data_IF_820574690880
#
_entry.id   IF_820574690880
#
_cell.length_a   1.000
_cell.length_b   1.000
_cell.length_c   1.000
_cell.angle_alpha   90.00
_cell.angle_beta   90.00
_cell.angle_gamma   90.00
#
_symmetry.space_group_name_H-M   'P 1'
#
loop_
_entity.id
_entity.type
_entity.pdbx_description
1 polymer ?
#
# COMPACT_ATOMS: atom_id res chain seq x y z
N UNK A 1 5.58 -28.85 -15.42
CA UNK A 1 6.34 -27.86 -15.46
C UNK A 1 6.61 -27.51 -14.26
N UNK A 2 7.49 -27.88 -13.59
CA UNK A 2 8.15 -27.56 -12.00
C UNK A 2 8.47 -26.19 -12.36
N UNK A 3 7.82 -24.98 -11.38
CA UNK A 3 8.43 -23.56 -11.18
C UNK A 3 9.40 -23.51 -10.49
N UNK A 4 10.76 -22.84 -9.99
CA UNK A 4 11.25 -22.40 -8.70
C UNK A 4 10.42 -21.84 -7.95
N UNK A 5 9.10 -20.65 -8.49
CA UNK A 5 8.58 -19.94 -7.64
C UNK A 5 7.46 -19.90 -8.28
N UNK A 6 6.10 -20.04 -7.11
CA UNK A 6 4.94 -19.85 -7.77
C UNK A 6 4.54 -18.80 -6.78
N UNK A 7 3.57 -17.49 -7.05
CA UNK A 7 3.00 -16.22 -6.94
C UNK A 7 1.94 -16.49 -6.78
N UNK A 8 0.96 -16.24 -5.90
CA UNK A 8 -0.56 -16.67 -5.63
C UNK A 8 -0.68 -15.24 -5.25
N UNK A 9 -1.59 -14.73 -5.72
CA UNK A 9 -1.92 -13.04 -6.17
C UNK A 9 -0.88 -12.01 -6.27
N UNK A 10 -1.46 -11.64 -7.87
CA UNK A 10 -0.51 -10.21 -8.50
C UNK A 10 -1.28 -9.50 -8.29
N UNK A 11 -1.29 -8.65 -7.31
CA UNK A 11 -1.39 -7.31 -6.83
C UNK A 11 0.05 -6.40 -6.63
N UNK A 12 -0.21 -5.50 -5.44
CA UNK A 12 0.89 -4.98 -5.08
C UNK A 12 2.30 -5.83 -5.27
N UNK A 13 2.19 -6.75 -4.14
CA UNK A 13 3.56 -7.25 -3.76
C UNK A 13 4.12 -8.57 -4.59
N UNK A 14 2.61 -8.92 -5.22
CA UNK A 14 2.91 -10.16 -5.97
C UNK A 14 3.01 -9.76 -7.67
N UNK A 15 3.26 -8.76 -8.39
CA UNK A 15 3.84 -7.83 -9.52
C UNK A 15 5.30 -7.44 -9.03
N UNK A 16 5.47 -6.98 -8.14
CA UNK A 16 7.04 -6.52 -7.69
C UNK A 16 7.73 -7.66 -7.72
N UNK A 17 7.58 -8.90 -6.72
CA UNK A 17 7.70 -10.56 -6.52
C UNK A 17 8.25 -11.36 -8.27
N UNK A 18 7.41 -11.01 -8.82
CA UNK A 18 7.41 -11.62 -10.23
C UNK A 18 8.04 -10.91 -10.75
N UNK A 19 8.58 -10.31 -10.74
CA UNK A 19 9.24 -8.89 -11.40
C UNK A 19 10.60 -9.19 -11.32
N UNK A 20 11.38 -8.74 -9.64
CA UNK A 20 12.67 -9.20 -9.30
C UNK A 20 12.89 -10.68 -9.42
N UNK A 21 12.10 -11.33 -8.67
CA UNK A 21 12.49 -13.16 -9.41
C UNK A 21 12.71 -13.77 -10.40
N UNK A 22 12.15 -13.02 -11.46
CA UNK A 22 12.41 -13.36 -13.06
C UNK A 22 13.52 -13.03 -13.42
N UNK A 23 13.81 -11.70 -13.41
CA UNK A 23 15.25 -10.55 -13.44
C UNK A 23 16.10 -11.84 -12.75
N UNK A 24 15.95 -11.95 -11.46
CA UNK A 24 17.43 -12.88 -10.79
C UNK A 24 17.12 -14.22 -11.71
N UNK A 25 16.42 -14.41 -12.80
CA UNK A 25 16.43 -15.81 -13.24
C UNK A 25 15.87 -17.04 -13.00
N UNK A 26 15.31 -16.89 -11.89
CA UNK A 26 13.86 -18.08 -11.46
C UNK A 26 13.26 -18.23 -12.67
N UNK A 27 12.42 -19.47 -12.66
CA UNK A 27 11.54 -19.64 -13.92
C UNK A 27 10.45 -19.52 -12.74
N UNK A 28 9.24 -18.18 -12.69
CA UNK A 28 8.26 -17.88 -11.75
C UNK A 28 7.13 -18.34 -12.69
N UNK A 29 5.75 -18.69 -11.65
CA UNK A 29 4.47 -18.70 -12.63
C UNK A 29 3.79 -17.38 -11.43
N UNK A 30 3.28 -16.37 -12.06
CA UNK A 30 2.43 -15.51 -11.30
C UNK A 30 0.83 -16.05 -11.71
N UNK A 31 0.18 -16.11 -10.55
CA UNK A 31 -1.00 -16.36 -10.12
C UNK A 31 -2.14 -15.60 -9.62
N UNK A 32 -2.94 -15.19 -10.54
CA UNK A 32 -4.34 -14.07 -10.11
C UNK A 32 -6.15 -14.59 -10.28
N UNK A 33 -6.87 -14.20 -9.53
CA UNK A 33 -8.29 -15.02 -9.51
C UNK A 33 -8.43 -13.52 -10.41
N UNK A 34 -7.95 -12.38 -10.85
CA UNK A 34 -8.40 -11.82 -11.70
C UNK A 34 -7.57 -11.04 -12.87
N UNK A 35 -7.63 -10.14 -13.64
CA UNK A 35 -6.10 -10.03 -14.52
C UNK A 35 -5.86 -8.16 -13.71
N UNK A 36 -5.08 -8.18 -13.48
CA UNK A 36 -4.62 -7.17 -12.94
C UNK A 36 -4.14 -6.31 -13.56
N UNK A 37 -3.75 -4.82 -13.29
CA UNK A 37 -4.35 -4.25 -11.80
C UNK A 37 -5.98 -4.43 -11.96
N UNK A 38 -6.40 -4.57 -11.46
CA UNK A 38 -8.17 -5.00 -11.12
C UNK A 38 -8.74 -4.33 -10.07
N UNK A 39 -9.71 -3.75 -9.89
CA UNK A 39 -10.84 -3.14 -9.13
C UNK A 39 -10.96 -4.02 -7.39
N UNK A 40 -10.56 -5.34 -7.90
CA UNK A 40 -10.52 -6.14 -6.58
C UNK A 40 -9.68 -5.87 -5.33
N UNK A 41 -8.84 -5.53 -5.82
CA UNK A 41 -7.54 -5.42 -4.87
C UNK A 41 -7.46 -4.28 -4.33
N UNK A 42 -6.66 -4.48 -2.91
CA UNK A 42 -6.38 -3.40 -2.57
C UNK A 42 -5.54 -1.90 -3.10
N UNK A 43 -4.94 -2.10 -4.48
CA UNK A 43 -4.34 -1.67 -5.00
C UNK A 43 -4.59 -0.47 -5.81
N UNK A 44 -6.42 -0.41 -6.33
CA UNK A 44 -6.79 0.21 -7.06
C UNK A 44 -7.12 1.65 -6.96
N UNK A 45 -7.53 2.87 -7.25
CA UNK A 45 -7.91 4.03 -7.29
C UNK A 45 -6.66 4.97 -7.08
N UNK A 46 -5.99 4.57 -8.30
CA UNK A 46 -4.91 5.87 -8.80
C UNK A 46 -3.47 5.94 -7.99
N UNK A 47 -3.96 6.25 -6.73
CA UNK A 47 -2.35 7.11 -6.17
C UNK A 47 -2.97 6.21 -4.95
N UNK A 48 -0.78 6.48 -4.56
CA UNK A 48 -1.18 6.00 -2.68
C UNK A 48 0.07 6.70 -2.57
N UNK A 49 0.25 7.20 -1.06
CA UNK A 49 1.14 7.85 -0.59
C UNK A 49 2.22 7.04 -0.24
N UNK A 50 3.50 7.92 -0.26
CA UNK A 50 5.02 7.29 0.69
C UNK A 50 5.69 8.42 1.28
N UNK A 51 5.49 8.16 2.04
CA UNK A 51 6.49 8.82 3.53
C UNK A 51 7.62 8.11 3.70
N UNK A 52 8.69 8.79 4.34
CA UNK A 52 9.69 8.28 4.65
C UNK A 52 9.96 8.59 6.58
N UNK A 53 9.09 9.62 6.98
CA UNK A 53 9.76 9.87 8.23
C UNK A 53 8.09 9.72 8.87
N UNK A 54 8.35 7.66 9.36
CA UNK A 54 7.35 6.92 9.28
C UNK A 54 6.58 6.67 10.81
N UNK A 55 5.33 7.20 10.59
CA UNK A 55 3.92 7.65 12.48
C UNK A 55 4.09 6.35 12.92
N UNK A 56 4.16 5.25 12.18
CA UNK A 56 3.91 3.76 12.45
C UNK A 56 4.41 3.13 13.11
N UNK A 57 5.50 3.36 13.18
CA UNK A 57 7.02 2.95 14.19
C UNK A 57 8.03 3.16 12.98
N UNK A 58 9.10 3.15 13.27
CA UNK A 58 11.25 3.57 12.84
C UNK A 58 10.66 2.26 12.69
N UNK A 59 10.96 1.11 12.70
CA UNK A 59 11.32 -0.17 12.08
C UNK A 59 11.02 -0.66 10.51
N UNK A 60 10.20 0.51 10.35
CA UNK A 60 9.67 0.52 9.06
C UNK A 60 10.30 1.81 8.01
N UNK A 61 11.08 2.46 8.74
CA UNK A 61 11.94 3.39 8.12
C UNK A 61 13.28 2.61 7.44
N UNK A 62 14.18 1.33 7.55
CA UNK A 62 14.95 1.43 6.71
C UNK A 62 14.37 0.46 5.25
N UNK A 63 13.22 0.16 5.33
CA UNK A 63 12.25 -0.53 4.35
C UNK A 63 11.92 0.36 3.29
N UNK A 64 11.00 1.73 3.89
CA UNK A 64 10.57 2.33 2.73
C UNK A 64 11.67 3.26 2.18
N UNK A 65 12.90 3.58 3.00
CA UNK A 65 14.11 4.10 2.03
C UNK A 65 14.42 3.19 1.08
N UNK A 66 14.84 1.78 1.19
CA UNK A 66 14.98 1.09 -0.09
C UNK A 66 13.66 1.10 -0.75
N UNK A 67 12.59 0.95 -0.55
CA UNK A 67 11.38 1.13 -1.40
C UNK A 67 11.53 1.96 -2.70
N UNK A 68 11.64 2.99 -1.55
CA UNK A 68 11.87 4.65 -2.41
C UNK A 68 13.46 4.30 -3.30
N UNK A 69 14.38 3.98 -3.63
CA UNK A 69 15.36 3.86 -4.48
C UNK A 69 14.71 3.01 -5.56
N UNK A 70 13.52 1.74 -4.91
CA UNK A 70 13.42 0.98 -6.34
C UNK A 70 12.01 1.28 -6.85
N UNK A 71 11.33 1.88 -6.09
CA UNK A 71 10.07 2.92 -6.79
C UNK A 71 11.30 4.30 -7.68
N UNK A 72 11.89 4.74 -7.64
CA UNK A 72 12.68 5.46 -8.79
C UNK A 72 13.59 4.52 -9.81
N UNK A 73 13.69 3.27 -9.80
CA UNK A 73 14.17 2.75 -11.13
C UNK A 73 13.37 2.22 -11.32
N UNK A 74 11.88 1.81 -11.22
CA UNK A 74 10.75 1.39 -11.64
C UNK A 74 10.28 2.56 -12.60
N UNK A 75 10.04 4.06 -11.94
CA UNK A 75 9.68 5.49 -12.52
C UNK A 75 10.41 5.31 -14.13
N UNK A 76 11.71 4.91 -13.94
CA UNK A 76 13.01 5.19 -15.11
C UNK A 76 11.61 4.43 -16.61
N UNK A 77 11.00 3.14 -16.20
CA UNK A 77 9.92 2.55 -17.38
C UNK A 77 9.11 3.67 -18.39
N UNK A 78 8.92 4.74 -17.24
CA UNK A 78 7.48 5.50 -17.78
C UNK A 78 8.01 7.12 -17.36
N UNK A 79 8.77 7.51 -18.23
CA UNK A 79 9.40 8.70 -17.66
C UNK A 79 8.21 10.07 -18.28
N UNK A 80 7.22 10.00 -18.97
CA UNK A 80 6.37 11.10 -19.16
C UNK A 80 5.22 10.78 -18.28
N UNK A 81 5.14 10.33 -17.56
CA UNK A 81 4.45 9.66 -16.91
C UNK A 81 4.68 9.09 -15.11
N UNK A 82 5.60 9.64 -14.72
CA UNK A 82 6.21 9.06 -13.28
C UNK A 82 5.14 8.30 -12.72
N UNK A 83 5.97 6.50 -12.03
CA UNK A 83 5.59 6.17 -11.16
C UNK A 83 5.33 7.15 -9.88
N UNK A 84 6.97 7.42 -9.22
CA UNK A 84 6.68 8.25 -8.18
C UNK A 84 6.74 9.85 -8.58
N UNK A 85 5.78 10.71 -8.10
CA UNK A 85 5.80 11.93 -8.12
C UNK A 85 6.02 12.43 -6.62
N UNK A 86 7.31 13.07 -6.65
CA UNK A 86 7.47 14.23 -5.60
C UNK A 86 6.76 15.42 -5.61
N UNK A 87 5.90 14.97 -4.87
CA UNK A 87 4.78 16.37 -4.34
C UNK A 87 5.03 16.48 -3.29
N UNK A 88 6.17 16.32 -1.94
CA UNK A 88 6.34 16.53 -0.61
C UNK A 88 5.32 15.85 -0.23
N UNK A 89 4.99 15.52 0.96
CA UNK A 89 4.09 15.17 1.87
C UNK A 89 4.12 16.16 3.15
N UNK A 90 2.64 16.69 3.71
CA UNK A 90 2.88 17.31 4.74
C UNK A 90 1.76 16.45 5.48
N UNK A 91 2.51 15.57 6.80
CA UNK A 91 1.56 15.44 7.86
C UNK A 91 1.08 16.82 9.23
N UNK A 92 -0.27 16.95 8.91
CA UNK A 92 -0.97 18.17 9.66
C UNK A 92 -1.75 17.41 10.83
N UNK A 93 -1.28 18.37 11.99
CA UNK A 93 -2.82 17.80 13.17
C UNK A 93 -2.12 18.36 14.65
N UNK A 94 -2.80 18.45 15.70
CA UNK A 94 -2.53 18.62 17.32
C UNK A 94 -1.19 18.79 17.62
N UNK A 95 -0.46 20.00 17.95
CA UNK A 95 0.71 19.50 18.27
C UNK A 95 1.14 18.46 19.51
N UNK A 96 -0.14 18.03 19.88
CA UNK A 96 0.09 17.23 20.92
C UNK A 96 0.12 15.41 20.67
N UNK A 97 -0.16 15.88 19.10
CA UNK A 97 -0.69 14.23 18.57
C UNK A 97 0.49 13.43 18.64
N UNK A 98 0.02 12.41 19.05
CA UNK A 98 1.30 10.69 19.32
C UNK A 98 1.71 10.35 17.72
N UNK A 99 0.85 10.83 16.87
CA UNK A 99 1.21 10.17 15.22
C UNK A 99 2.72 10.86 14.87
N UNK A 100 1.98 12.47 14.77
CA UNK A 100 3.26 13.50 14.60
C UNK A 100 4.87 13.50 15.26
N UNK A 101 4.30 12.99 16.57
CA UNK A 101 5.68 12.48 17.62
C UNK A 101 6.52 11.85 17.07
N UNK A 102 5.39 10.57 16.67
CA UNK A 102 6.32 9.63 16.42
C UNK A 102 7.24 9.71 14.54
N UNK A 103 6.12 10.49 14.08
CA UNK A 103 6.86 11.35 12.68
C UNK A 103 8.25 11.81 12.91
N UNK A 104 7.92 12.84 14.12
CA UNK A 104 8.96 13.94 14.35
C UNK A 104 10.61 12.69 14.87
N UNK A 105 10.29 11.91 15.89
CA UNK A 105 10.90 11.05 15.92
C UNK A 105 11.84 10.01 14.92
N UNK A 106 11.44 9.78 13.69
CA UNK A 106 11.55 8.57 13.15
C UNK A 106 12.84 9.74 11.94
N UNK A 107 12.06 10.79 11.96
CA UNK A 107 12.61 12.13 10.86
C UNK A 107 14.10 12.00 11.55
N UNK A 108 14.50 12.56 13.29
CA UNK A 108 15.16 12.70 13.73
C UNK A 108 16.33 11.92 13.89
N UNK A 109 15.71 10.11 14.58
CA UNK A 109 16.80 9.32 14.48
C UNK A 109 17.64 9.21 12.88
N UNK A 110 16.52 9.08 11.87
CA UNK A 110 16.57 8.68 10.56
C UNK A 110 18.01 9.60 9.61
N UNK A 111 17.99 11.06 10.17
CA UNK A 111 18.35 12.30 9.40
C UNK A 111 17.40 12.76 8.05
N UNK A 112 16.35 12.40 8.18
CA UNK A 112 15.36 12.76 7.11
C UNK A 112 14.73 14.47 6.87
N UNK A 113 15.18 14.49 5.95
CA UNK A 113 14.47 16.01 5.43
C UNK A 113 13.20 16.43 5.78
N UNK A 114 13.04 16.52 6.92
CA UNK A 114 11.39 17.09 7.18
C UNK A 114 11.22 18.98 8.08
N UNK A 115 10.51 20.11 7.26
CA UNK A 115 10.56 20.33 8.42
C UNK A 115 9.39 20.83 8.80
N UNK A 116 9.64 21.56 10.03
CA UNK A 116 8.56 21.61 10.72
C UNK A 116 7.73 23.00 11.03
N UNK A 117 6.69 22.96 10.37
CA UNK A 117 5.90 24.11 10.09
C UNK A 117 4.84 24.41 11.74
N UNK A 118 4.66 25.67 12.04
CA UNK A 118 3.34 25.90 12.93
C UNK A 118 2.05 26.55 11.99
N UNK A 119 1.50 26.76 12.46
CA UNK A 119 0.03 26.96 11.39
C UNK A 119 -0.06 28.02 10.58
N UNK A 120 0.46 29.04 11.37
CA UNK A 120 0.86 30.72 10.45
C UNK A 120 1.87 29.90 9.20
N UNK A 121 3.05 28.88 9.77
CA UNK A 121 3.42 28.60 8.14
C UNK A 121 3.03 27.89 7.23
N UNK A 122 2.34 27.13 7.50
CA UNK A 122 1.42 26.16 7.05
C UNK A 122 0.40 27.06 5.82
N UNK A 123 -0.14 28.37 6.23
CA UNK A 123 -1.25 28.67 6.04
C UNK A 123 -0.53 30.10 4.78
N UNK A 124 0.37 29.80 5.69
CA UNK A 124 1.47 31.18 4.61
C UNK A 124 2.16 30.47 3.55
N UNK A 125 2.48 29.25 3.48
CA UNK A 125 2.84 28.26 2.01
C UNK A 125 1.82 27.54 1.40
N UNK A 126 0.53 27.50 2.09
CA UNK A 126 -0.63 26.46 1.58
C UNK A 126 -1.59 27.55 1.89
N UNK A 127 -1.69 28.55 1.05
CA UNK A 127 -3.10 29.54 1.46
C UNK A 127 -4.33 28.55 0.83
N UNK A 128 -4.58 27.62 0.77
CA UNK A 128 -6.14 26.34 0.20
C UNK A 128 -5.86 25.94 1.38
N UNK A 129 -5.02 25.67 2.70
CA UNK A 129 -4.94 24.56 3.89
C UNK A 129 -5.63 25.99 5.07
N UNK A 130 -6.51 25.39 5.94
CA UNK A 130 -7.16 26.23 7.05
C UNK A 130 -6.82 24.95 8.51
N UNK A 131 -5.69 25.79 9.12
CA UNK A 131 -5.83 24.92 10.23
C UNK A 131 -5.98 25.89 11.79
N UNK A 132 -6.28 25.19 12.71
CA UNK A 132 -6.22 26.23 14.33
C UNK A 132 -4.73 26.21 14.63
N UNK A 133 -4.80 27.41 15.58
CA UNK A 133 -3.38 27.94 15.86
C UNK A 133 -2.57 26.85 16.54
N UNK A 134 -2.96 25.85 17.37
CA UNK A 134 -2.71 24.39 18.19
C UNK A 134 -2.56 23.29 17.33
N UNK A 135 -2.32 23.55 15.76
CA UNK A 135 -1.68 23.02 14.81
C UNK A 135 -0.64 22.74 14.47
N UNK A 136 0.65 21.91 14.14
CA UNK A 136 1.87 21.99 13.61
C UNK A 136 1.36 21.04 12.55
N UNK A 137 2.61 21.24 11.46
CA UNK A 137 3.02 20.49 9.91
C UNK A 137 4.33 20.16 9.96
N UNK A 138 4.37 18.39 9.89
CA UNK A 138 5.73 17.97 9.35
C UNK A 138 5.77 17.96 8.01
N UNK A 139 6.57 18.73 7.39
CA UNK A 139 6.83 18.16 5.58
C UNK A 139 8.14 17.68 5.36
N UNK A 140 7.61 16.92 4.67
CA UNK A 140 8.90 15.75 3.87
C UNK A 140 8.83 16.00 2.53
N UNK A 141 10.26 16.26 2.03
CA UNK A 141 10.22 16.99 0.92
C UNK A 141 10.59 16.24 -0.33
N UNK A 142 11.28 15.36 0.52
CA UNK A 142 11.34 13.80 -0.45
C UNK A 142 10.61 12.64 -0.62
N UNK A 143 9.09 13.09 -0.04
CA UNK A 143 8.17 12.43 -0.05
C UNK A 143 7.47 12.48 -1.23
N UNK A 144 5.84 11.96 -1.30
CA UNK A 144 5.27 12.23 -2.58
C UNK A 144 4.19 11.36 -2.74
N UNK A 145 3.89 10.33 -3.84
CA UNK A 145 2.74 9.74 -3.80
C UNK A 145 3.29 8.79 -5.47
N UNK A 146 2.68 7.54 -5.50
CA UNK A 146 2.73 6.66 -6.08
C UNK A 146 1.79 6.70 -7.27
N UNK A 147 1.60 6.14 -8.45
CA UNK A 147 0.53 5.52 -9.18
C UNK A 147 0.43 3.87 -9.24
N UNK A 148 -0.64 4.07 -8.29
CA UNK A 148 -0.21 2.45 -8.10
C UNK A 148 -0.98 1.27 -8.69
N UNK A 149 -1.29 1.88 -9.99
CA UNK A 149 -2.45 0.88 -11.15
C UNK A 149 -1.50 1.19 -12.29
N UNK A 150 -0.47 1.96 -12.55
CA UNK A 150 0.72 1.77 -13.83
C UNK A 150 1.66 1.30 -13.22
N UNK A 151 1.95 0.74 -11.52
CA UNK A 151 3.09 0.68 -11.07
C UNK A 151 2.48 -0.89 -11.73
N UNK A 152 1.75 -1.65 -10.85
CA UNK A 152 1.39 -2.81 -11.34
C UNK A 152 1.17 -3.62 -12.83
N UNK A 153 1.41 -2.64 -13.44
CA UNK A 153 1.12 -2.76 -14.92
C UNK A 153 2.58 -2.73 -15.42
N UNK A 154 3.32 -2.19 -14.94
CA UNK A 154 4.64 -2.19 -15.50
C UNK A 154 5.10 -2.86 -14.53
N UNK A 155 5.09 -3.47 -13.91
CA UNK A 155 5.89 -4.60 -13.31
C UNK A 155 5.50 -6.32 -13.73
N UNK A 156 4.13 -6.29 -14.05
CA UNK A 156 3.40 -7.83 -14.97
C UNK A 156 4.24 -7.55 -15.96
N UNK A 157 3.80 -6.42 -17.15
CA UNK A 157 4.68 -6.30 -18.36
C UNK A 157 6.38 -7.20 -18.52
N UNK A 158 7.37 -6.08 -17.43
CA UNK A 158 8.45 -6.25 -17.18
C UNK A 158 8.86 -7.43 -17.24
N UNK A 159 7.96 -8.41 -15.79
CA UNK A 159 8.08 -9.59 -15.59
C UNK A 159 7.90 -10.77 -16.73
N UNK A 160 6.73 -10.58 -17.50
CA UNK A 160 6.28 -10.90 -18.75
C UNK A 160 7.52 -11.12 -19.96
N UNK A 161 8.22 -9.86 -20.37
CA UNK A 161 9.00 -9.57 -20.71
C UNK A 161 10.66 -9.98 -20.47
N UNK A 162 10.69 -10.63 -19.10
CA UNK A 162 11.72 -11.28 -18.75
C UNK A 162 11.13 -12.81 -18.94
N UNK A 163 10.10 -13.31 -19.45
CA UNK A 163 9.94 -14.68 -19.10
C UNK A 163 9.08 -15.16 -17.99
N UNK A 164 8.60 -14.43 -17.54
CA UNK A 164 7.32 -14.80 -16.15
C UNK A 164 6.68 -15.48 -16.90
N UNK A 165 5.68 -16.78 -16.38
CA UNK A 165 4.56 -17.10 -16.86
C UNK A 165 3.50 -16.36 -16.34
N UNK A 166 2.05 -16.31 -16.47
CA UNK A 166 1.52 -15.77 -15.67
C UNK A 166 0.08 -16.48 -16.03
N UNK A 167 -1.08 -16.61 -14.86
CA UNK A 167 -2.01 -17.64 -14.85
C UNK A 167 -2.69 -16.83 -13.81
N UNK A 168 -3.58 -15.38 -14.90
CA UNK A 168 -4.37 -14.66 -14.46
C UNK A 168 -6.05 -14.64 -14.81
N UNK A 169 -6.94 -14.89 -14.16
CA UNK A 169 -8.44 -15.00 -14.57
C UNK A 169 -8.35 -16.43 -13.70
N UNK A 170 -7.66 -16.74 -13.01
CA UNK A 170 -7.82 -18.06 -12.36
C UNK A 170 -7.19 -18.31 -10.81
N UNK A 171 -8.06 -18.40 -10.37
CA UNK A 171 -8.32 -18.47 -8.77
C UNK A 171 -7.28 -19.65 -8.59
N UNK A 172 -6.45 -19.87 -7.44
CA UNK A 172 -5.76 -20.60 -6.47
C UNK A 172 -7.06 -21.26 -5.41
N UNK A 173 -7.12 -22.51 -5.55
CA UNK A 173 -8.25 -22.86 -4.12
C UNK A 173 -7.76 -23.75 -3.24
N UNK A 174 -6.70 -24.06 -3.54
CA UNK A 174 -5.87 -24.71 -2.30
C UNK A 174 -4.49 -24.92 -2.67
N UNK A 175 -3.66 -25.07 -1.92
CA UNK A 175 -2.32 -24.90 -1.21
C UNK A 175 -1.84 -26.26 -0.62
N UNK A 176 -0.93 -27.03 -1.64
CA UNK A 176 -0.83 -28.51 -0.34
C UNK A 176 0.98 -28.29 -0.67
N UNK A 177 1.87 -29.51 0.05
CA UNK A 177 3.14 -29.37 0.59
C UNK A 177 2.93 -30.68 0.90
N UNK A 178 4.34 -31.08 0.41
CA UNK A 178 4.91 -32.10 0.29
C UNK A 178 6.65 -32.40 0.24
N UNK A 179 7.19 -33.45 0.08
CA UNK A 179 8.56 -33.61 0.18
C UNK A 179 9.26 -32.53 -1.12
N UNK A 180 8.59 -32.57 -2.42
CA UNK A 180 8.85 -32.59 -3.52
C UNK A 180 8.50 -30.73 -3.38
N UNK A 181 8.02 -29.81 -3.22
CA UNK A 181 7.89 -28.37 -2.80
C UNK A 181 6.18 -27.80 -2.46
N UNK A 182 6.03 -27.14 -3.59
CA UNK A 182 4.41 -26.43 -3.01
C UNK A 182 3.48 -26.93 -4.40
N UNK A 183 2.48 -27.52 -4.40
CA UNK A 183 1.42 -27.81 -5.41
C UNK A 183 0.15 -26.93 -5.04
N UNK A 184 -0.04 -25.88 -5.99
CA UNK A 184 -1.47 -25.08 -6.23
C UNK A 184 -2.36 -25.82 -6.89
N UNK A 185 -3.77 -25.94 -5.91
CA UNK A 185 -4.84 -25.93 -7.09
C UNK A 185 -5.83 -25.11 -7.91
N UNK A 186 -5.89 -24.95 -9.40
CA UNK A 186 -6.71 -24.22 -9.48
C UNK A 186 -7.34 -24.90 -11.00
N UNK A 187 -8.71 -24.25 -11.61
CA UNK A 187 -9.71 -24.90 -12.66
C UNK A 187 -9.08 -25.31 -13.65
N UNK A 188 -7.63 -24.80 -14.11
CA UNK A 188 -7.14 -24.88 -15.24
C UNK A 188 -5.97 -26.33 -14.91
N UNK A 189 -5.91 -27.04 -13.96
CA UNK A 189 -5.03 -28.39 -13.47
C UNK A 189 -4.62 -27.69 -11.71
N UNK A 190 -3.41 -28.17 -11.95
CA UNK A 190 -2.58 -28.08 -10.57
C UNK A 190 -0.81 -27.87 -11.45
N UNK A 191 -0.08 -26.90 -10.29
CA UNK A 191 0.88 -26.09 -11.07
C UNK A 191 2.05 -26.46 -9.62
N UNK A 192 3.02 -26.60 -10.26
CA UNK A 192 4.22 -27.35 -8.64
C UNK A 192 5.03 -26.34 -8.96
N UNK A 193 5.78 -25.97 -7.89
CA UNK A 193 7.01 -25.10 -7.45
C UNK A 193 7.94 -25.73 -6.36
N UNK A 194 9.18 -25.42 -6.40
CA UNK A 194 10.14 -25.51 -5.09
C UNK A 194 9.30 -24.62 -3.89
N UNK A 195 8.86 -23.32 -4.25
CA UNK A 195 9.22 -22.26 -3.34
C UNK A 195 7.60 -21.85 -3.71
N UNK A 196 6.69 -21.12 -2.85
CA UNK A 196 5.66 -20.28 -3.27
C UNK A 196 5.82 -19.26 -2.14
N UNK A 197 4.64 -18.34 -2.72
CA UNK A 197 4.20 -16.81 -1.54
C UNK A 197 3.21 -16.44 -2.09
N UNK A 198 2.68 -16.30 -0.24
CA UNK A 198 1.10 -16.32 -0.51
C UNK A 198 0.99 -14.50 -0.26
N UNK A 199 0.31 -14.06 -1.41
CA UNK A 199 0.11 -12.18 -1.26
C UNK A 199 -1.28 -12.38 -1.69
N UNK A 200 -2.13 -12.97 -1.17
CA UNK A 200 -3.62 -13.10 -2.06
C UNK A 200 -4.26 -11.60 -1.32
N UNK A 201 -3.83 -10.92 -0.84
CA UNK A 201 -4.86 -10.09 0.11
C UNK A 201 -5.66 -10.15 0.96
N UNK A 202 -7.00 -9.75 0.62
CA UNK A 202 -8.58 -10.13 1.23
C UNK A 202 -8.78 -11.58 0.92
N UNK A 203 -9.00 -12.16 0.17
CA UNK A 203 -8.41 -13.73 -0.12
C UNK A 203 -7.66 -14.80 0.40
N UNK A 204 -6.39 -14.29 1.41
CA UNK A 204 -5.96 -14.61 2.05
C UNK A 204 -6.54 -15.57 2.76
N UNK A 205 -7.87 -15.74 3.43
CA UNK A 205 -8.25 -16.27 4.78
C UNK A 205 -8.97 -17.12 3.88
N UNK A 206 -9.31 -17.39 2.22
CA UNK A 206 -9.91 -18.55 1.70
C UNK A 206 -9.15 -19.69 1.64
N UNK A 207 -7.94 -19.35 1.85
CA UNK A 207 -6.67 -20.11 1.53
C UNK A 207 -6.10 -20.59 2.65
N UNK A 208 -6.06 -19.84 3.46
CA UNK A 208 -4.87 -19.90 5.08
C UNK A 208 -6.28 -19.41 5.94
N UNK A 209 -7.80 -20.05 6.82
CA UNK A 209 -8.31 -19.32 7.30
C UNK A 209 -7.98 -19.24 8.93
N UNK A 210 -6.31 -19.56 9.38
CA UNK A 210 -6.02 -19.46 10.64
C UNK A 210 -5.46 -18.31 10.92
N UNK A 211 -5.24 -17.47 9.42
CA UNK A 211 -4.62 -16.08 9.79
C UNK A 211 -5.11 -15.29 10.68
N UNK A 212 -4.77 -14.73 11.65
CA UNK A 212 -5.19 -13.47 12.52
C UNK A 212 -5.47 -12.37 11.36
N UNK A 213 -6.09 -12.22 10.54
CA UNK A 213 -6.69 -10.60 9.76
C UNK A 213 -7.41 -10.99 9.49
N UNK A 214 -8.29 -9.46 9.57
CA UNK A 214 -9.26 -8.95 9.80
C UNK A 214 -9.43 -7.90 8.31
N UNK A 215 -10.10 -8.31 7.36
CA UNK A 215 -10.74 -7.28 5.93
C UNK A 215 -11.82 -6.55 6.61
N UNK A 216 -11.29 -5.15 6.52
CA UNK A 216 -12.11 -3.69 6.64
C UNK A 216 -12.69 -2.89 5.56
N UNK A 217 -13.56 -2.92 5.12
CA UNK A 217 -14.40 -2.23 3.76
C UNK A 217 -13.74 -0.75 4.16
N UNK A 218 -12.76 -0.37 3.39
CA UNK A 218 -12.99 1.46 3.34
C UNK A 218 -13.26 2.22 1.79
N UNK A 219 -13.76 3.31 2.23
CA UNK A 219 -13.67 4.40 1.21
C UNK A 219 -13.03 5.38 0.96
N UNK A 220 -12.68 5.65 -0.56
CA UNK A 220 -11.90 7.06 -0.93
C UNK A 220 -12.67 7.51 -1.97
N UNK A 221 -12.83 8.94 -2.01
CA UNK A 221 -13.49 9.64 -3.02
C UNK A 221 -12.64 11.08 -3.33
N UNK A 222 -12.89 11.34 -5.03
CA UNK A 222 -12.42 12.22 -5.34
C UNK A 222 -13.54 13.34 -4.98
N UNK A 223 -13.42 15.00 -4.90
CA UNK A 223 -13.93 15.80 -5.05
C UNK A 223 -13.87 16.72 -5.66
N UNK A 224 -14.66 18.10 -6.24
CA UNK A 224 -14.18 19.34 -7.17
C UNK A 224 -13.36 19.39 -6.45
N UNK A 225 -11.89 20.29 -7.28
CA UNK A 225 -11.10 21.06 -6.76
C UNK A 225 -10.51 21.67 -7.86
N UNK A 226 -9.87 22.95 -7.81
CA UNK A 226 -9.27 23.43 -8.50
C UNK A 226 -7.98 23.26 -9.19
N UNK A 227 -7.07 23.99 -9.78
CA UNK A 227 -5.81 24.15 -10.28
C UNK A 227 -4.57 24.55 -9.17
N UNK A 228 -5.61 25.44 -7.63
CA UNK A 228 -4.67 25.74 -6.52
C UNK A 228 -4.06 24.19 -6.05
N UNK A 229 -4.71 23.40 -6.07
CA UNK A 229 -4.54 22.35 -5.19
C UNK A 229 -3.83 21.40 -5.93
N UNK A 230 -3.18 21.75 -7.50
CA UNK A 230 -2.37 21.06 -8.22
C UNK A 230 -0.83 20.68 -7.76
N UNK A 231 -0.16 19.55 -8.19
CA UNK A 231 1.24 19.27 -8.27
C UNK A 231 2.00 20.77 -8.52
N UNK A 232 1.27 21.39 -9.56
CA UNK A 232 1.99 22.40 -10.91
C UNK A 232 1.89 23.87 -9.74
N UNK A 233 0.91 23.54 -9.08
CA UNK A 233 1.05 24.71 -7.86
C UNK A 233 1.53 24.60 -6.64
N UNK A 234 2.22 23.46 -6.40
CA UNK A 234 2.92 23.13 -5.43
C UNK A 234 2.27 22.30 -3.92
N UNK A 235 1.03 22.06 -4.18
CA UNK A 235 -0.20 21.37 -3.34
C UNK A 235 0.71 20.32 -2.60
N UNK A 236 0.91 19.86 -1.75
CA UNK A 236 1.77 18.44 -1.18
C UNK A 236 0.31 17.76 -1.63
N UNK A 237 0.85 16.00 -1.44
CA UNK A 237 0.14 15.34 -0.86
C UNK A 237 0.27 15.25 1.03
N UNK A 238 -0.87 14.76 1.78
CA UNK A 238 -1.02 14.76 2.67
C UNK A 238 -1.57 13.73 3.85
N UNK A 239 -0.99 13.72 5.23
CA UNK A 239 -1.81 12.98 6.04
C UNK A 239 -2.36 14.06 7.17
N UNK A 240 -3.57 13.86 7.66
CA UNK A 240 -4.17 14.91 8.49
C UNK A 240 -4.77 14.44 9.68
N UNK A 241 -4.99 14.95 10.89
CA UNK A 241 -5.48 14.12 11.69
C UNK A 241 -6.44 15.05 13.03
N UNK A 242 -7.55 15.16 12.58
CA UNK A 242 -8.45 16.13 13.87
C UNK A 242 -8.58 16.14 14.80
N UNK A 243 -8.82 17.32 15.61
CA UNK A 243 -8.66 16.17 17.20
C UNK A 243 -9.87 15.46 17.83
N UNK A 244 -10.62 14.98 17.81
CA UNK A 244 -11.19 13.98 17.36
C UNK A 244 -10.95 12.81 17.01
N UNK A 245 -9.46 12.66 16.88
CA UNK A 245 -9.00 11.61 16.45
C UNK A 245 -8.67 11.02 15.59
N UNK A 246 -9.69 11.34 14.41
CA UNK A 246 -9.89 11.23 12.80
C UNK A 246 -8.93 11.47 12.14
N UNK A 247 -8.34 10.10 11.45
CA UNK A 247 -7.15 10.44 10.65
C UNK A 247 -7.35 10.34 9.02
N UNK A 248 -7.11 11.02 7.74
CA UNK A 248 -7.25 11.47 6.55
C UNK A 248 -6.06 11.41 5.65
N UNK A 249 -6.10 10.91 4.36
CA UNK A 249 -5.17 10.94 3.59
C UNK A 249 -5.35 11.53 2.84
N UNK A 250 -4.41 11.99 1.48
CA UNK A 250 -5.27 13.08 0.38
C UNK A 250 -4.28 12.87 -0.65
N UNK A 251 -4.11 13.47 -2.12
CA UNK A 251 -3.47 13.83 -2.57
C UNK A 251 -3.66 15.33 -3.92
N UNK A 252 -2.32 15.60 -4.27
CA UNK A 252 -2.67 16.79 -5.18
C UNK A 252 -3.71 16.31 -6.00
N UNK A 253 -4.74 17.66 -6.32
CA UNK A 253 -5.36 17.35 -7.58
C UNK A 253 -5.00 17.18 -9.02
N UNK A 254 -5.53 16.24 -9.84
CA UNK A 254 -5.59 15.79 -10.99
C UNK A 254 -7.17 15.97 -11.22
N UNK A 255 -6.53 16.54 -12.67
CA UNK A 255 -8.05 16.45 -13.51
C UNK A 255 -9.46 17.61 -12.75
N UNK A 256 -8.97 18.06 -12.49
CA UNK A 256 -10.10 18.98 -10.93
C UNK A 256 -11.08 18.06 -10.07
N UNK A 257 -9.98 17.04 -9.94
CA UNK A 257 -10.25 16.32 -8.77
C UNK A 257 -9.10 15.70 -7.85
N UNK A 258 -9.77 16.47 -6.40
CA UNK A 258 -8.60 15.88 -5.52
C UNK A 258 -9.19 14.97 -4.56
N UNK A 259 -8.51 13.44 -4.52
CA UNK A 259 -8.61 12.34 -4.13
C UNK A 259 -7.80 12.15 -2.77
N UNK A 260 -9.30 11.84 -1.17
CA UNK A 260 -8.79 11.48 -0.28
C UNK A 260 -9.69 10.69 0.55
N UNK A 261 -9.23 9.78 1.37
CA UNK A 261 -9.87 8.72 2.08
C UNK A 261 -9.29 9.03 3.61
N UNK A 262 -10.34 8.52 4.49
CA UNK A 262 -10.43 8.42 6.00
C UNK A 262 -9.28 6.96 6.41
N UNK A 263 -8.38 7.48 6.83
CA UNK A 263 -7.17 6.12 7.50
C UNK A 263 -8.01 4.93 8.00
N UNK A 264 -8.37 5.87 9.53
CA UNK A 264 -8.81 4.99 10.44
C UNK A 264 -10.65 4.58 10.17
N UNK A 265 -11.01 3.40 11.30
CA UNK A 265 -12.55 3.05 11.25
C UNK A 265 -12.95 2.54 9.92
N UNK A 266 -13.82 2.32 9.56
CA UNK A 266 -13.77 1.38 8.29
C UNK A 266 -15.38 0.38 8.99
N UNK A 267 -15.68 -0.77 7.88
CA UNK A 267 -16.60 -1.35 7.93
C UNK A 267 -15.99 -2.87 8.15
N UNK A 268 -16.24 -3.82 9.13
CA UNK A 268 -15.47 -5.07 9.54
C UNK A 268 -16.31 -5.56 8.69
N UNK A 269 -15.46 -6.64 7.58
CA UNK A 269 -16.05 -7.55 6.61
C UNK A 269 -15.44 -8.81 6.75
N UNK A 270 -16.05 -10.27 6.82
CA UNK A 270 -15.70 -11.56 6.58
C UNK A 270 -15.67 -11.96 5.27
N UNK A 271 -15.22 -11.33 3.95
CA UNK A 271 -15.16 -12.03 2.93
C UNK A 271 -14.90 -10.85 2.11
N UNK A 272 -14.30 -11.06 0.59
CA UNK A 272 -14.21 -10.33 -0.03
C UNK A 272 -15.37 -9.79 -0.55
N UNK A 273 -16.40 -10.50 -0.64
CA UNK A 273 -17.69 -10.15 -1.19
C UNK A 273 -18.80 -9.35 -0.58
N UNK A 274 -18.15 -9.49 0.94
CA UNK A 274 -18.93 -8.72 1.61
C UNK A 274 -18.95 -7.19 1.45
N UNK A 275 -17.62 -7.28 0.49
CA UNK A 275 -17.22 -5.37 0.07
C UNK A 275 -18.14 -4.84 -0.97
N UNK A 276 -19.46 -4.03 -0.40
CA UNK A 276 -20.46 -3.30 -0.89
C UNK A 276 -19.66 -2.10 -1.97
N UNK A 277 -20.49 -1.92 -2.75
CA UNK A 277 -19.24 -0.86 -3.94
C UNK A 277 -19.81 0.60 -3.20
N UNK A 278 -18.85 1.55 -3.58
CA UNK A 278 -19.05 3.02 -3.34
C UNK A 278 -20.25 3.49 -3.63
N UNK A 279 -21.39 4.43 -2.48
CA UNK A 279 -22.47 4.96 -2.34
C UNK A 279 -23.26 4.13 -2.43
N UNK A 280 -23.42 2.63 -2.31
CA UNK A 280 -24.11 1.77 -1.30
C UNK A 280 -24.54 1.80 0.08
N UNK A 281 -23.64 2.58 0.55
CA UNK A 281 -23.78 3.19 1.82
C UNK A 281 -24.07 4.52 2.11
N UNK A 282 -25.03 5.03 2.74
CA UNK A 282 -25.36 6.19 2.77
C UNK A 282 -24.00 7.50 3.50
N UNK A 283 -22.95 6.81 4.28
CA UNK A 283 -22.26 8.07 4.44
C UNK A 283 -20.79 8.12 3.52
N UNK A 284 -20.86 7.01 2.61
CA UNK A 284 -19.56 6.85 1.86
C UNK A 284 -19.03 8.58 1.23
N UNK A 285 -19.81 9.01 0.46
CA UNK A 285 -19.60 10.65 -0.06
C UNK A 285 -19.73 11.73 0.67
N UNK A 286 -19.50 11.53 2.27
CA UNK A 286 -19.70 12.18 3.15
C UNK A 286 -18.39 12.33 3.81
N UNK A 287 -17.71 11.25 4.38
CA UNK A 287 -17.24 10.58 5.04
C UNK A 287 -15.87 11.50 5.18
N UNK A 288 -15.02 12.29 4.51
CA UNK A 288 -13.75 13.15 4.50
C UNK A 288 -14.64 14.48 4.19
N UNK A 289 -15.62 14.75 4.92
CA UNK A 289 -16.58 16.20 5.03
C UNK A 289 -16.07 16.48 6.00
N UNK A 290 -16.20 16.06 6.98
CA UNK A 290 -15.48 16.74 8.72
C UNK A 290 -13.89 17.17 8.82
N UNK A 291 -13.11 16.65 7.50
CA UNK A 291 -11.72 16.88 7.34
C UNK A 291 -11.62 18.05 6.08
N UNK A 292 -12.22 18.16 5.00
CA UNK A 292 -12.66 19.52 3.76
C UNK A 292 -13.25 20.26 4.94
N UNK A 293 -14.49 20.06 5.68
CA UNK A 293 -14.67 21.26 6.11
C UNK A 293 -13.91 22.24 6.96
N UNK A 294 -12.78 21.67 7.61
CA UNK A 294 -12.30 22.19 8.57
C UNK A 294 -10.92 22.97 7.90
N UNK A 295 -9.77 21.77 6.87
CA UNK A 295 -9.02 22.07 6.39
C UNK A 295 -8.57 22.04 4.76
N UNK A 296 -9.68 21.80 4.36
CA UNK A 296 -9.66 22.52 3.13
C UNK A 296 -10.95 22.69 2.31
N UNK A 297 -11.64 24.02 3.15
CA UNK A 297 -12.47 24.58 2.74
C UNK A 297 -13.29 25.28 1.58
N UNK A 298 -11.89 25.65 0.38
CA UNK A 298 -12.26 25.45 -0.83
C UNK A 298 -12.48 24.42 -1.74
N UNK A 299 -12.39 22.87 -0.92
CA UNK A 299 -12.92 21.73 -2.07
C UNK A 299 -14.66 21.98 -2.50
N UNK A 300 -14.74 21.23 -3.21
CA UNK A 300 -16.20 21.09 -4.04
C UNK A 300 -16.58 19.57 -3.58
N UNK A 301 -18.04 19.82 -4.28
CA UNK A 301 -19.15 18.45 -4.15
C UNK A 301 -18.15 17.44 -4.04
N UNK A 302 -18.34 16.00 -3.83
CA UNK A 302 -18.05 14.89 -4.36
C UNK A 302 -18.40 14.42 -5.30
N UNK A 303 -17.33 13.78 -6.44
CA UNK A 303 -17.55 13.75 -7.81
C UNK A 303 -18.06 12.43 -7.61
N UNK A 304 -17.52 11.87 -7.47
CA UNK A 304 -17.47 9.95 -6.92
C UNK A 304 -16.18 9.14 -6.43
N UNK A 305 -16.19 7.83 -6.14
CA UNK A 305 -15.61 7.09 -5.35
C UNK A 305 -15.62 5.64 -5.52
N UNK A 306 -14.60 5.12 -4.48
CA UNK A 306 -14.62 3.76 -4.70
C UNK A 306 -14.32 3.05 -3.36
N UNK A 307 -14.77 1.80 -2.99
CA UNK A 307 -14.67 0.76 -1.86
C UNK A 307 -13.26 0.13 -2.23
N UNK A 308 -12.29 -0.23 -1.17
CA UNK A 308 -11.28 -1.06 -1.08
C UNK A 308 -11.36 -1.65 0.41
N UNK A 309 -10.10 -2.29 0.69
CA UNK A 309 -10.10 -3.51 2.03
C UNK A 309 -8.72 -2.97 2.47
N UNK A 310 -8.88 -2.81 3.54
CA UNK A 310 -7.69 -3.23 4.33
C UNK A 310 -7.81 -4.59 5.16
N UNK A 311 -6.73 -4.96 5.05
CA UNK A 311 -6.61 -6.38 5.24
C UNK A 311 -5.48 -6.26 6.92
N UNK A 312 -6.28 -5.71 8.13
CA UNK A 312 -5.58 -5.66 9.03
C UNK A 312 -5.07 -6.98 10.03
N UNK A 313 -3.88 -6.61 10.35
CA UNK A 313 -3.33 -7.37 11.63
C UNK A 313 -3.72 -7.20 12.85
N UNK A 314 -3.96 -8.11 13.87
CA UNK A 314 -4.58 -7.50 15.04
C UNK A 314 -3.32 -5.98 15.88
N UNK A 315 -2.09 -6.07 15.32
CA UNK A 315 -1.40 -4.91 15.55
C UNK A 315 -1.48 -3.65 15.23
N UNK A 316 -1.83 -4.13 13.65
CA UNK A 316 -1.82 -3.65 12.58
C UNK A 316 -0.30 -3.43 11.72
N UNK A 317 0.60 -3.78 12.53
CA UNK A 317 1.87 -3.84 11.79
C UNK A 317 1.55 -5.50 10.36
N UNK A 318 2.64 -5.33 9.52
CA UNK A 318 2.85 -5.92 8.65
C UNK A 318 2.99 -7.95 9.52
N UNK A 319 2.28 -8.54 8.24
CA UNK A 319 2.65 -10.06 8.67
C UNK A 319 3.71 -10.76 7.47
N UNK A 320 5.15 -11.02 7.98
CA UNK A 320 5.94 -11.22 6.64
C UNK A 320 7.06 -12.52 7.38
N UNK A 321 6.65 -13.80 7.54
CA UNK A 321 6.83 -15.20 7.81
C UNK A 321 6.47 -16.14 6.72
N UNK A 322 7.80 -17.02 7.17
CA UNK A 322 7.45 -19.10 6.42
C UNK A 322 5.96 -19.05 6.97
N UNK A 323 5.00 -19.88 6.30
CA UNK A 323 4.18 -20.68 7.01
C UNK A 323 4.61 -21.90 8.13
N UNK A 324 3.95 -22.28 9.19
CA UNK A 324 4.48 -22.95 10.21
C UNK A 324 4.30 -24.33 9.45
N UNK A 325 5.30 -25.10 9.99
CA UNK A 325 5.93 -26.26 9.41
C UNK A 325 6.13 -26.51 7.71
N UNK A 326 5.99 -25.37 7.25
CA UNK A 326 6.29 -24.59 5.46
C UNK A 326 7.12 -23.50 5.95
N UNK A 327 8.37 -24.40 5.76
CA UNK A 327 9.59 -22.82 5.29
C UNK A 327 9.70 -22.39 3.96
N UNK A 328 9.16 -23.40 2.64
CA UNK A 328 9.16 -23.06 1.44
C UNK A 328 7.81 -22.64 1.17
N UNK A 329 7.07 -21.90 1.99
CA UNK A 329 6.11 -20.77 1.23
C UNK A 329 5.97 -19.41 2.28
N UNK A 330 6.46 -18.45 1.36
CA UNK A 330 6.56 -17.13 2.27
C UNK A 330 5.12 -16.42 2.23
N UNK A 331 4.59 -16.17 3.20
CA UNK A 331 3.53 -15.54 3.53
C UNK A 331 4.12 -13.76 3.85
N UNK A 332 3.31 -12.73 2.85
CA UNK A 332 2.78 -11.50 3.28
C UNK A 332 1.71 -11.05 2.71
N UNK A 333 1.25 -10.32 3.95
CA UNK A 333 -0.27 -10.46 4.34
C UNK A 333 -0.47 -9.27 5.53
N UNK A 334 -1.93 -8.66 5.91
CA UNK A 334 -1.94 -7.86 6.98
C UNK A 334 -1.46 -6.74 6.79
N UNK A 335 -1.53 -5.87 5.37
CA UNK A 335 -0.94 -5.11 5.34
C UNK A 335 -1.27 -3.19 5.89
N UNK A 336 -2.35 -3.86 6.65
CA UNK A 336 -3.40 -2.91 7.55
C UNK A 336 -3.22 -1.45 6.77
N UNK A 337 -3.91 -1.69 5.98
CA UNK A 337 -3.84 -0.17 4.86
C UNK A 337 -2.44 0.92 4.74
N UNK A 338 -1.53 0.39 5.27
CA UNK A 338 -0.12 1.47 4.79
C UNK A 338 0.78 0.36 4.02
N UNK A 339 0.70 -0.95 3.97
CA UNK A 339 1.43 -1.58 2.54
C UNK A 339 2.14 -1.43 1.09
N UNK A 340 1.23 -0.30 0.78
CA UNK A 340 1.34 -0.18 -1.16
C UNK A 340 2.77 0.52 -1.00
N UNK A 341 2.92 1.18 0.13
CA UNK A 341 4.54 1.89 -0.82
C UNK A 341 5.38 0.71 -0.07
N UNK A 342 5.25 0.04 0.42
CA UNK A 342 6.73 -1.42 0.73
C UNK A 342 6.36 -2.24 -0.58
N UNK A 343 5.45 -2.19 -1.17
CA UNK A 343 5.49 -3.37 -2.67
C UNK A 343 6.83 -3.88 -3.15
N UNK A 344 7.22 -2.62 -3.41
CA UNK A 344 8.72 -2.72 -4.28
C UNK A 344 9.80 -3.76 -3.49
N UNK A 345 9.92 -3.21 -2.28
CA UNK A 345 10.62 -3.74 -1.47
C UNK A 345 10.84 -5.35 -0.90
N UNK A 346 9.23 -5.02 -0.74
CA UNK A 346 8.52 -6.50 0.00
C UNK A 346 8.94 -7.69 -1.23
N UNK A 347 8.40 -6.87 -2.47
CA UNK A 347 8.61 -8.46 -3.85
C UNK A 347 10.23 -8.33 -3.79
N UNK A 348 10.88 -7.35 -3.38
CA UNK A 348 12.45 -7.64 -3.29
C UNK A 348 12.83 -8.97 -2.31
N UNK A 349 11.97 -8.76 -1.24
CA UNK A 349 12.64 -9.34 -0.35
C UNK A 349 11.99 -11.03 -0.43
N UNK A 350 10.70 -10.98 -1.39
CA UNK A 350 10.15 -12.38 -1.67
C UNK A 350 11.22 -12.98 -2.88
N UNK A 351 11.59 -11.94 -3.68
CA UNK A 351 12.79 -12.74 -4.68
C UNK A 351 13.93 -13.41 -3.90
N UNK A 352 14.52 -12.75 -3.12
CA UNK A 352 15.35 -13.24 -1.91
C UNK A 352 15.02 -14.24 -1.44
N UNK A 353 13.90 -14.33 -0.64
CA UNK A 353 13.76 -15.75 0.10
C UNK A 353 13.32 -16.88 -0.89
N UNK A 354 13.05 -16.69 -2.30
CA UNK A 354 12.87 -17.56 -4.06
C UNK A 354 14.29 -18.16 -3.79
N UNK A 355 15.26 -17.35 -3.45
CA UNK A 355 16.76 -17.69 -3.79
C UNK A 355 17.74 -18.30 -3.35
N UNK A 356 16.63 -18.28 -1.84
CA UNK A 356 17.69 -18.77 -0.14
C UNK A 356 18.62 -17.92 0.07
N UNK A 357 18.67 -16.52 -0.01
CA UNK A 357 19.18 -14.99 0.37
C UNK A 357 18.15 -14.65 1.77
N UNK A 358 19.27 -14.48 2.74
CA UNK A 358 18.84 -13.64 3.73
C UNK A 358 18.71 -12.27 3.46
N UNK A 359 17.59 -12.21 3.87
CA UNK A 359 17.01 -10.97 3.88
C UNK A 359 17.86 -9.46 4.42
N UNK A 360 18.55 -8.46 4.06
CA UNK A 360 19.24 -7.11 4.67
C UNK A 360 18.11 -6.82 5.49
N UNK A 361 17.21 -6.95 6.23
CA UNK A 361 16.16 -6.41 6.76
C UNK A 361 15.67 -7.01 7.83
N UNK A 362 15.84 -6.72 9.33
CA UNK A 362 15.31 -7.37 10.36
C UNK A 362 13.69 -7.20 10.08
N UNK A 363 13.45 -8.56 9.95
CA UNK A 363 12.07 -9.25 9.53
C UNK A 363 11.18 -9.95 11.09
N UNK A 364 12.27 -9.87 11.93
CA UNK A 364 11.62 -10.30 13.21
C UNK A 364 10.72 -9.84 13.72
N UNK A 365 10.14 -8.60 13.48
CA UNK A 365 9.15 -7.61 14.01
C UNK A 365 7.48 -8.17 13.34
N UNK A 366 7.66 -8.53 12.39
CA UNK A 366 6.37 -9.00 11.27
C UNK A 366 6.41 -10.34 11.19
N UNK A 367 7.00 -11.25 12.35
CA UNK A 367 6.48 -12.92 11.77
C UNK A 367 5.41 -12.75 12.62
N UNK A 368 4.80 -14.07 12.13
CA UNK A 368 3.22 -14.43 12.75
C UNK A 368 3.33 -14.89 14.38
N UNK A 369 4.57 -15.68 14.39
CA UNK A 369 5.06 -16.20 16.02
C UNK A 369 4.69 -14.70 17.03
N UNK A 370 4.45 -13.56 16.90
CA UNK A 370 3.92 -12.86 17.51
C UNK A 370 2.65 -12.46 18.28
N UNK A 371 2.04 -13.58 17.24
CA UNK A 371 0.39 -13.63 18.05
C UNK A 371 -0.18 -15.08 18.41
N UNK A 372 1.35 -16.22 18.98
CA UNK A 372 1.10 -16.93 19.95
C UNK A 372 1.28 -16.89 21.25
#
# INVERSE_FOLDING_TARGET
>A
MKYDLIIIGSGSVGAAAGYYATRAGLNVLMTDAHMPPHQHGSHHGDTRLIRHAYGEGEKYVPLVLRAQTLWDELSRHNEDDPIFVRSGVINLGPADSTFLANVAHSAEQWQLNVEKLDAQGIMARWPEIRVPDNYIGLFETDSGFLRSELAIKTWIQLAKEAGCAQLFNCPVTAIRHDDDGVTIETADGDYQAKKAIVCAGTWVKDLLPELPVQPVRKVFAWYQADGRYSVKNKFPAFTGELPNGDQYYGFPAENDALKIGKHNGGQVIHSADERVPFAEVVSDGSEAFPFLRNVLPGIGCCLYGAACTYDNSPDEDFIIDTLPDHDNTLLITGLSGHGFKFASVLGEIAADFAQDKKSDFDLTPFRLSRFQ
#
